data_IF_732721998720
#
_entry.id   IF_732721998720
#
_cell.length_a   1.000
_cell.length_b   1.000
_cell.length_c   1.000
_cell.angle_alpha   90.00
_cell.angle_beta   90.00
_cell.angle_gamma   90.00
#
_symmetry.space_group_name_H-M   'P 1'
#
loop_
_entity.id
_entity.type
_entity.pdbx_description
1 polymer ?
#
# COMPACT_ATOMS: atom_id res chain seq x y z
N UNK A 1 5.20 8.31 -66.03
CA UNK A 1 6.47 7.35 -65.30
C UNK A 1 6.35 8.20 -64.42
N UNK A 2 5.88 8.11 -62.85
CA UNK A 2 5.59 9.19 -61.88
C UNK A 2 6.12 8.30 -60.79
N UNK A 3 5.21 7.00 -60.70
CA UNK A 3 4.72 5.90 -59.34
C UNK A 3 6.22 5.25 -58.87
N UNK A 4 7.58 5.36 -59.38
CA UNK A 4 8.33 4.46 -59.14
C UNK A 4 9.75 4.96 -58.06
N UNK A 5 9.86 6.63 -58.08
CA UNK A 5 10.83 7.34 -57.12
C UNK A 5 10.53 7.09 -55.82
N UNK A 6 9.06 7.59 -55.36
CA UNK A 6 8.96 7.62 -54.00
C UNK A 6 8.03 6.54 -53.53
N UNK A 7 8.33 5.06 -53.95
CA UNK A 7 7.94 3.90 -53.65
C UNK A 7 7.97 3.55 -51.41
N UNK A 8 9.52 4.21 -51.35
CA UNK A 8 10.18 4.13 -50.20
C UNK A 8 9.20 4.81 -49.15
N UNK A 9 8.44 5.69 -49.57
CA UNK A 9 7.11 5.99 -48.40
C UNK A 9 6.21 5.23 -48.02
N UNK A 10 5.82 4.14 -49.16
CA UNK A 10 4.31 3.42 -48.85
C UNK A 10 5.87 1.98 -48.00
N UNK A 11 6.62 1.93 -47.97
CA UNK A 11 6.96 0.69 -47.15
C UNK A 11 7.31 1.58 -45.61
N UNK A 12 7.74 2.88 -45.40
CA UNK A 12 7.81 3.56 -44.66
C UNK A 12 6.54 3.63 -43.43
N UNK A 13 5.68 3.90 -44.35
CA UNK A 13 4.11 3.97 -43.68
C UNK A 13 3.69 2.81 -43.50
N UNK A 14 4.11 1.72 -44.07
CA UNK A 14 3.75 0.38 -43.34
C UNK A 14 4.20 0.00 -42.36
N UNK A 15 5.75 0.22 -42.21
CA UNK A 15 6.03 0.36 -41.03
C UNK A 15 5.86 0.79 -40.06
N UNK A 16 5.72 2.33 -39.94
CA UNK A 16 5.35 2.94 -39.10
C UNK A 16 3.77 2.49 -38.35
N UNK A 17 2.84 2.22 -39.36
CA UNK A 17 1.82 1.28 -39.11
C UNK A 17 1.71 0.22 -38.20
N UNK A 18 2.73 -0.76 -38.74
CA UNK A 18 2.74 -1.57 -37.78
C UNK A 18 3.77 -1.42 -36.56
N UNK A 19 4.51 -0.73 -36.91
CA UNK A 19 4.92 0.10 -34.94
C UNK A 19 3.94 0.80 -33.97
N UNK A 20 3.53 1.37 -34.72
CA UNK A 20 2.27 1.58 -34.27
C UNK A 20 0.95 0.93 -33.80
N UNK A 21 0.83 0.05 -34.76
CA UNK A 21 0.17 -1.48 -33.89
C UNK A 21 1.02 -2.11 -33.04
N UNK A 22 2.02 -1.92 -33.15
CA UNK A 22 2.64 -3.01 -32.06
C UNK A 22 2.72 -2.11 -30.70
N UNK A 23 3.26 -0.79 -30.47
CA UNK A 23 3.07 0.05 -29.52
C UNK A 23 1.48 0.20 -28.83
N UNK A 24 0.99 -0.15 -29.75
CA UNK A 24 -0.71 0.17 -29.05
C UNK A 24 -1.62 -0.71 -28.54
N UNK A 25 -0.82 -2.31 -28.74
CA UNK A 25 -1.67 -3.58 -28.32
C UNK A 25 -0.26 -4.10 -27.45
N UNK A 26 0.98 -3.82 -27.62
CA UNK A 26 1.88 -4.01 -26.33
C UNK A 26 2.06 -3.31 -24.93
N UNK A 27 1.81 -1.84 -25.24
CA UNK A 27 2.14 -1.03 -24.54
C UNK A 27 0.54 -1.00 -23.47
N UNK A 28 -0.34 -1.33 -24.09
CA UNK A 28 -1.44 -1.08 -23.84
C UNK A 28 -1.42 -3.31 -22.94
N UNK A 29 -0.77 -3.72 -22.93
CA UNK A 29 -0.67 -5.03 -21.82
C UNK A 29 0.50 -4.82 -20.72
N UNK A 30 1.04 -4.03 -20.56
CA UNK A 30 1.78 -3.90 -20.12
C UNK A 30 1.35 -2.62 -18.75
N UNK A 31 0.30 -1.80 -19.37
CA UNK A 31 -0.16 -0.71 -19.04
C UNK A 31 -1.99 -1.96 -18.38
N UNK A 32 -1.98 -2.99 -18.69
CA UNK A 32 -3.17 -3.88 -18.49
C UNK A 32 -3.62 -3.61 -17.03
N UNK A 33 -4.92 -3.15 -17.12
CA UNK A 33 -5.33 -3.01 -15.29
C UNK A 33 -4.72 -4.22 -14.20
N UNK A 34 -4.74 -5.37 -15.21
CA UNK A 34 -4.53 -6.82 -14.48
C UNK A 34 -3.02 -6.52 -13.92
N UNK A 35 -2.33 -6.13 -14.77
CA UNK A 35 -0.88 -6.51 -14.34
C UNK A 35 -0.59 -5.31 -13.36
N UNK A 36 -1.14 -4.24 -13.48
CA UNK A 36 -1.28 -3.05 -12.27
C UNK A 36 -1.68 -3.58 -10.99
N UNK A 37 -2.97 -4.11 -11.00
CA UNK A 37 -3.62 -4.97 -9.98
C UNK A 37 -2.81 -5.79 -9.03
N UNK A 38 -1.73 -6.46 -10.23
CA UNK A 38 -1.11 -7.89 -9.79
C UNK A 38 0.17 -6.91 -8.78
N UNK A 39 0.66 -5.90 -9.53
CA UNK A 39 1.81 -5.20 -8.83
C UNK A 39 1.70 -4.70 -7.56
N UNK A 40 -0.19 -4.21 -7.86
CA UNK A 40 -0.28 -3.43 -6.32
C UNK A 40 -0.28 -4.71 -5.52
N UNK A 41 -1.33 -5.58 -5.37
CA UNK A 41 -0.95 -6.77 -4.54
C UNK A 41 -0.01 -7.66 -4.43
N UNK A 42 1.12 -7.64 -5.08
CA UNK A 42 2.15 -7.80 -4.82
C UNK A 42 3.13 -6.98 -4.18
N UNK A 43 2.86 -5.96 -3.81
CA UNK A 43 3.79 -4.96 -3.61
C UNK A 43 3.03 -4.58 -1.69
N UNK A 44 2.00 -4.84 -1.87
CA UNK A 44 1.21 -4.79 -0.38
C UNK A 44 1.71 -6.52 0.36
N UNK A 45 1.47 -7.75 -0.38
CA UNK A 45 1.74 -8.80 0.50
C UNK A 45 3.54 -8.46 0.65
N UNK A 46 4.20 -8.18 0.04
CA UNK A 46 5.73 -7.72 0.45
C UNK A 46 5.87 -7.21 1.70
N UNK A 47 5.10 -6.16 1.43
CA UNK A 47 5.33 -5.42 3.04
C UNK A 47 4.64 -6.50 4.28
N UNK A 48 3.54 -7.02 3.99
CA UNK A 48 2.61 -7.85 4.80
C UNK A 48 3.94 -8.69 5.28
N UNK A 49 4.87 -9.16 4.05
CA UNK A 49 5.74 -10.63 5.20
C UNK A 49 6.71 -9.73 5.49
N UNK A 50 7.21 -8.47 5.48
CA UNK A 50 7.87 -7.93 6.22
C UNK A 50 7.14 -7.59 7.63
N UNK A 51 6.63 -7.14 7.49
CA UNK A 51 6.22 -7.05 8.79
C UNK A 51 5.96 -7.98 9.59
N UNK A 52 4.87 -9.63 9.07
CA UNK A 52 5.58 -10.62 9.75
C UNK A 52 6.98 -11.20 9.92
N UNK A 53 7.69 -11.20 9.52
CA UNK A 53 9.69 -11.00 9.82
C UNK A 53 9.62 -10.44 11.12
N UNK A 54 9.38 -8.79 10.88
CA UNK A 54 9.11 -8.18 12.12
C UNK A 54 8.71 -8.74 13.41
N UNK A 55 7.50 -9.21 13.54
CA UNK A 55 6.53 -9.72 14.57
C UNK A 55 7.59 -10.75 14.85
N UNK A 56 8.29 -11.80 14.18
CA UNK A 56 8.97 -12.58 14.63
C UNK A 56 10.19 -12.74 15.13
N UNK A 57 10.92 -11.35 15.08
CA UNK A 57 11.94 -11.26 15.54
C UNK A 57 11.87 -10.65 16.62
N UNK A 58 11.67 -11.70 18.18
CA UNK A 58 11.79 -11.36 19.35
C UNK A 58 12.66 -10.06 20.16
N UNK A 59 13.90 -10.25 19.24
CA UNK A 59 14.96 -9.36 19.91
C UNK A 59 14.39 -7.77 19.94
N UNK A 60 14.22 -7.26 18.52
CA UNK A 60 13.74 -6.07 17.89
C UNK A 60 12.31 -5.90 18.44
N UNK A 61 11.66 -6.53 18.71
CA UNK A 61 10.26 -6.61 19.37
C UNK A 61 9.94 -6.56 20.88
N UNK A 62 11.37 -6.81 21.67
CA UNK A 62 11.20 -6.96 22.73
C UNK A 62 11.91 -5.17 22.97
N UNK A 63 12.92 -4.75 21.90
CA UNK A 63 13.93 -3.45 22.21
C UNK A 63 12.41 -2.22 22.05
N UNK A 64 11.45 -2.69 21.17
CA UNK A 64 10.18 -1.80 21.35
C UNK A 64 9.40 -1.42 22.48
N UNK A 65 8.92 -2.60 23.13
CA UNK A 65 8.63 -2.50 24.03
C UNK A 65 9.52 -2.07 25.46
N UNK A 66 10.60 -2.14 25.37
CA UNK A 66 11.04 -2.10 26.87
C UNK A 66 12.01 -0.17 26.15
N UNK A 67 11.28 -0.06 25.31
CA UNK A 67 12.43 1.75 24.72
C UNK A 67 13.64 1.79 24.99
N UNK A 68 14.49 0.29 24.63
CA UNK A 68 15.97 -0.03 24.41
C UNK A 68 16.57 -0.23 23.36
N UNK A 69 15.68 0.71 22.16
CA UNK A 69 16.19 0.34 20.80
C UNK A 69 16.94 1.33 20.44
N UNK A 70 18.55 0.94 19.58
CA UNK A 70 19.20 2.02 18.78
C UNK A 70 18.36 2.77 17.92
N UNK A 71 19.96 3.70 17.41
CA UNK A 71 19.72 4.70 16.09
C UNK A 71 19.33 3.62 15.11
N UNK A 72 20.39 2.98 14.97
CA UNK A 72 20.22 2.00 13.73
C UNK A 72 19.14 1.17 13.26
N UNK A 73 18.32 0.43 14.50
CA UNK A 73 16.94 0.15 14.38
C UNK A 73 15.75 1.11 13.85
N UNK A 74 16.12 2.05 14.93
CA UNK A 74 15.20 2.98 14.52
C UNK A 74 15.25 3.96 12.69
N UNK A 75 16.56 4.05 12.43
CA UNK A 75 16.63 4.31 10.78
C UNK A 75 16.25 3.04 10.04
N UNK A 76 16.21 2.02 10.41
CA UNK A 76 16.17 0.88 9.77
C UNK A 76 13.96 0.57 9.73
N UNK A 77 13.46 0.79 10.94
CA UNK A 77 11.63 1.34 11.00
C UNK A 77 11.72 2.25 10.08
N UNK A 78 12.13 3.08 10.36
CA UNK A 78 11.55 4.83 9.13
C UNK A 78 12.37 4.28 7.97
N UNK A 79 12.66 3.31 7.40
CA UNK A 79 13.39 3.36 5.77
C UNK A 79 12.17 1.99 5.67
N UNK A 80 11.12 1.51 6.61
CA UNK A 80 10.36 0.62 6.13
C UNK A 80 9.68 1.01 5.18
N UNK A 81 8.54 0.73 4.04
CA UNK A 81 7.40 1.32 3.14
C UNK A 81 5.91 0.83 4.05
N UNK A 82 5.99 0.78 5.07
CA UNK A 82 5.15 0.61 6.23
C UNK A 82 5.14 1.17 7.30
N UNK A 83 4.47 1.37 8.30
CA UNK A 83 4.80 2.61 9.92
C UNK A 83 4.05 0.98 10.79
N UNK A 84 4.91 1.18 12.17
CA UNK A 84 4.97 0.11 12.93
C UNK A 84 4.45 1.33 14.59
N UNK A 85 3.43 0.47 14.77
CA UNK A 85 3.38 1.10 16.50
C UNK A 85 3.34 -0.24 17.34
N UNK A 86 3.61 -0.27 18.82
CA UNK A 86 4.10 -1.05 19.50
C UNK A 86 2.86 -0.40 21.00
N UNK A 87 1.98 -1.35 21.17
CA UNK A 87 1.02 -1.09 22.25
C UNK A 87 0.88 -1.38 23.60
N UNK A 88 1.40 -1.18 24.60
CA UNK A 88 1.14 -2.47 25.95
C UNK A 88 0.05 -1.95 26.51
N UNK A 89 -0.26 -3.16 27.42
CA UNK A 89 -1.19 -2.86 28.39
C UNK A 89 -1.00 -3.79 29.68
N UNK A 90 -0.94 -3.18 30.50
CA UNK A 90 -1.46 -3.44 31.92
C UNK A 90 -3.16 -3.44 32.40
N UNK A 91 -3.38 -3.80 34.20
CA UNK A 91 -4.14 -3.55 34.70
C UNK A 91 -4.40 -1.87 35.08
N UNK A 92 -3.39 -1.16 35.06
CA UNK A 92 -3.66 0.03 34.95
C UNK A 92 -3.97 0.89 33.75
N UNK A 93 -4.45 0.09 32.47
CA UNK A 93 -4.32 0.69 31.01
C UNK A 93 -3.95 0.51 29.88
N UNK A 94 -3.92 1.00 28.71
CA UNK A 94 -3.27 0.59 27.48
C UNK A 94 -1.83 1.92 26.64
N UNK A 95 -1.11 1.93 26.78
CA UNK A 95 -0.43 2.75 26.26
C UNK A 95 0.65 2.66 25.17
N UNK A 96 1.06 3.95 24.51
CA UNK A 96 1.89 3.52 23.39
C UNK A 96 3.18 3.29 23.84
N UNK A 97 4.21 2.33 23.12
CA UNK A 97 5.35 2.03 23.72
C UNK A 97 6.31 3.02 22.70
N UNK A 98 5.64 2.37 21.17
CA UNK A 98 6.76 2.87 20.29
C UNK A 98 5.98 3.02 18.61
N UNK A 99 6.30 4.35 17.73
CA UNK A 99 6.18 4.41 16.34
C UNK A 99 6.87 5.26 15.93
N UNK A 100 7.03 4.87 14.03
CA UNK A 100 7.55 4.74 13.13
C UNK A 100 7.12 5.76 12.53
N UNK A 101 5.62 6.32 12.34
CA UNK A 101 5.12 7.34 11.55
C UNK A 101 4.88 8.34 11.55
N UNK A 102 5.57 9.46 10.92
CA UNK A 102 5.12 11.28 10.84
C UNK A 102 4.13 11.61 9.64
N UNK A 103 3.38 10.53 9.27
CA UNK A 103 2.14 10.62 8.56
C UNK A 103 0.77 10.17 8.94
N UNK A 104 0.44 9.08 10.23
CA UNK A 104 0.12 9.02 10.77
C UNK A 104 -0.23 9.48 12.47
N UNK A 105 -1.26 9.66 12.78
CA UNK A 105 -0.96 9.49 14.26
C UNK A 105 -1.63 8.28 15.09
N UNK A 106 -1.08 7.93 16.26
CA UNK A 106 -1.82 6.65 16.72
C UNK A 106 -3.39 6.69 17.02
N UNK A 107 -3.96 7.61 16.99
CA UNK A 107 -5.27 8.07 17.65
C UNK A 107 -5.71 7.82 16.80
N UNK A 108 -5.66 7.91 15.29
CA UNK A 108 -6.18 7.41 14.05
C UNK A 108 -6.61 5.93 14.41
N UNK A 109 -5.76 4.54 14.74
CA UNK A 109 -5.25 3.28 15.01
C UNK A 109 -7.06 3.21 15.17
N UNK A 110 -7.66 1.93 14.76
CA UNK A 110 -9.30 1.40 15.18
C UNK A 110 -8.55 0.69 16.35
N UNK A 111 -9.93 1.03 17.64
CA UNK A 111 -9.85 0.80 18.92
C UNK A 111 -11.34 0.30 18.86
N UNK A 112 -11.24 -1.12 19.64
CA UNK A 112 -9.88 -1.80 20.45
C UNK A 112 -9.38 -2.71 18.87
N UNK A 113 -8.10 -2.96 19.52
CA UNK A 113 -6.78 -3.42 18.74
C UNK A 113 -7.51 -5.06 18.82
N UNK A 114 -7.60 -5.48 17.69
CA UNK A 114 -8.17 -6.88 17.96
C UNK A 114 -6.42 -7.69 17.06
N UNK A 115 -6.27 -8.62 16.94
CA UNK A 115 -5.56 -9.52 16.34
C UNK A 115 -6.11 -9.91 15.32
N UNK A 116 -5.42 -9.35 13.74
CA UNK A 116 -5.70 -9.88 12.55
C UNK A 116 -5.24 -8.88 11.42
N UNK A 117 -5.75 -8.55 10.54
CA UNK A 117 -5.82 -7.49 9.36
C UNK A 117 -7.24 -7.39 9.14
N UNK A 118 -6.88 -5.71 9.34
CA UNK A 118 -8.07 -4.98 8.92
C UNK A 118 -7.89 -3.90 7.84
N UNK A 119 -8.81 -3.77 6.65
CA UNK A 119 -8.58 -2.75 5.43
C UNK A 119 -9.34 -1.28 6.38
N UNK A 120 -8.72 -0.25 6.49
CA UNK A 120 -8.90 0.98 6.91
C UNK A 120 -8.95 2.09 5.84
N UNK A 121 -10.11 2.94 6.28
CA UNK A 121 -9.59 4.50 5.33
C UNK A 121 -9.46 5.49 6.68
N UNK A 122 -8.32 6.00 6.79
CA UNK A 122 -7.83 6.82 7.52
C UNK A 122 -7.53 8.55 6.65
N UNK A 123 -7.45 9.32 7.64
CA UNK A 123 -7.39 10.52 7.05
C UNK A 123 -6.29 10.58 5.68
N UNK A 124 -4.59 10.19 6.09
CA UNK A 124 -4.05 9.74 4.96
C UNK A 124 -4.09 9.16 3.81
N UNK A 125 -5.51 8.63 3.87
CA UNK A 125 -6.06 7.59 2.52
C UNK A 125 -6.42 6.43 3.29
N UNK A 126 -6.26 4.95 2.13
CA UNK A 126 -6.63 3.74 2.46
C UNK A 126 -5.37 3.18 2.80
N UNK A 127 -5.94 2.07 3.86
CA UNK A 127 -4.32 1.45 4.58
C UNK A 127 -4.72 0.23 5.24
N UNK A 128 -3.89 -0.78 4.72
CA UNK A 128 -4.02 -2.26 5.94
C UNK A 128 -3.41 -1.78 7.18
N UNK A 129 -4.36 -2.47 7.75
CA UNK A 129 -3.62 -2.77 9.21
C UNK A 129 -3.72 -4.32 9.73
N UNK A 130 -2.51 -4.38 10.20
CA UNK A 130 -1.94 -5.72 10.79
C UNK A 130 -1.70 -5.14 12.09
N UNK A 131 -2.52 -6.00 12.79
CA UNK A 131 -2.36 -6.38 14.65
C UNK A 131 -1.71 -7.62 15.00
N UNK A 132 -1.04 -8.16 15.65
CA UNK A 132 -0.56 -9.21 15.82
C UNK A 132 -0.18 -9.14 17.86
N UNK A 133 -0.75 -10.09 18.56
CA UNK A 133 -0.42 -9.84 20.06
C UNK A 133 0.99 -10.13 20.15
N UNK A 134 1.28 -9.82 20.91
CA UNK A 134 3.27 -10.48 20.96
C UNK A 134 2.57 -11.21 22.44
N UNK A 135 3.16 -12.29 23.13
CA UNK A 135 3.30 -13.26 23.90
C UNK A 135 4.30 -12.87 25.05
N UNK A 136 3.89 -12.74 26.23
CA UNK A 136 4.56 -11.93 27.28
C UNK A 136 4.53 -12.62 28.56
N UNK A 137 5.70 -13.03 29.08
CA UNK A 137 5.50 -14.15 30.08
C UNK A 137 5.35 -12.98 31.67
N UNK A 138 4.69 -11.74 31.34
CA UNK A 138 4.82 -10.83 32.47
C UNK A 138 3.10 -10.55 32.78
N UNK A 139 2.24 -10.89 32.23
CA UNK A 139 0.63 -11.11 32.06
C UNK A 139 0.08 -9.75 31.70
N UNK A 140 1.39 -8.77 31.11
CA UNK A 140 0.94 -7.64 29.86
C UNK A 140 0.34 -8.40 29.01
N UNK A 141 -0.72 -7.49 28.13
CA UNK A 141 -0.68 -7.46 26.18
C UNK A 141 -0.65 -6.65 25.71
N UNK A 142 0.47 -7.30 24.89
CA UNK A 142 1.15 -6.44 24.34
C UNK A 142 0.59 -6.72 22.64
N UNK A 143 0.88 -5.69 22.12
CA UNK A 143 0.03 -5.72 19.94
C UNK A 143 1.04 -4.88 19.96
N UNK A 144 1.81 -5.37 18.80
CA UNK A 144 2.45 -4.99 17.81
C UNK A 144 1.70 -4.59 16.47
N UNK A 145 1.46 -3.09 15.76
CA UNK A 145 0.40 -3.01 14.41
C UNK A 145 1.06 -2.66 13.77
N UNK A 146 1.18 -3.15 12.20
CA UNK A 146 1.46 -2.71 11.10
C UNK A 146 0.43 -2.39 10.47
N UNK A 147 0.74 -0.94 10.12
CA UNK A 147 0.16 -0.19 8.97
C UNK A 147 0.88 0.02 7.65
N UNK A 148 0.31 -0.73 6.61
CA UNK A 148 0.12 -0.91 5.08
C UNK A 148 -0.12 0.21 5.00
N UNK A 149 0.64 1.57 3.93
CA UNK A 149 -0.49 2.05 3.63
C UNK A 149 -0.55 1.61 1.82
N UNK A 150 -1.78 1.61 1.40
CA UNK A 150 -2.32 1.15 -0.29
C UNK A 150 -2.70 2.15 -0.64
N UNK A 151 -3.26 3.35 -0.40
CA UNK A 151 -3.55 4.88 -1.41
C UNK A 151 -3.22 5.64 -0.48
N UNK A 152 -2.72 6.83 -1.10
CA UNK A 152 -2.53 7.98 -0.27
C UNK A 152 -3.48 9.11 -0.68
N UNK A 153 -4.29 9.75 0.26
CA UNK A 153 -5.19 11.08 -0.18
C UNK A 153 -4.33 12.06 0.31
N UNK A 154 -4.93 13.37 0.11
CA UNK A 154 -4.61 13.94 0.27
C UNK A 154 -4.92 15.74 0.36
N UNK A 155 -6.04 15.98 1.59
CA UNK A 155 -7.19 17.15 1.44
C UNK A 155 -7.09 18.43 0.76
N UNK A 156 -5.33 18.54 0.66
CA UNK A 156 -5.03 19.61 -0.11
C UNK A 156 -4.47 19.49 -1.32
N UNK A 157 -4.88 19.50 -2.21
CA UNK A 157 -4.35 19.01 -3.43
C UNK A 157 -3.81 20.41 -3.96
N UNK A 158 -2.03 20.21 -4.16
CA UNK A 158 -1.02 20.24 -5.24
C UNK A 158 -0.81 19.86 -6.62
N UNK A 159 -0.08 20.70 -7.33
CA UNK A 159 0.67 19.80 -8.53
C UNK A 159 1.47 19.11 -7.82
N UNK A 160 2.26 18.51 -6.42
CA UNK A 160 2.71 17.66 -5.65
C UNK A 160 2.24 17.21 -4.74
N UNK A 161 1.10 17.27 -4.55
CA UNK A 161 0.06 16.28 -3.95
C UNK A 161 -0.83 15.86 -4.56
N UNK A 162 -0.77 14.73 -5.39
CA UNK A 162 -1.62 14.20 -6.46
C UNK A 162 -2.22 12.89 -5.24
N UNK A 163 -3.37 12.70 -5.19
CA UNK A 163 -3.65 11.26 -4.96
C UNK A 163 -3.00 10.08 -5.23
N UNK A 164 -2.87 8.89 -5.07
CA UNK A 164 -1.67 8.06 -5.58
C UNK A 164 -1.89 6.82 -4.69
N UNK A 165 -1.42 5.57 -5.45
CA UNK A 165 -0.98 4.40 -4.81
C UNK A 165 0.06 4.46 -4.09
N UNK A 166 0.48 3.90 -3.05
CA UNK A 166 2.06 3.73 -2.19
C UNK A 166 3.17 3.41 -3.69
N UNK A 167 4.16 4.27 -2.84
CA UNK A 167 5.33 4.16 -4.30
C UNK A 167 4.77 3.92 -5.58
N UNK A 168 4.12 4.12 -5.95
CA UNK A 168 3.63 4.34 -7.56
C UNK A 168 2.47 5.77 -8.33
N UNK A 169 2.98 6.74 -8.36
CA UNK A 169 2.75 8.12 -8.40
C UNK A 169 1.84 8.25 -9.81
N UNK A 170 2.35 7.63 -10.90
CA UNK A 170 1.64 7.81 -11.92
C UNK A 170 0.36 6.72 -12.07
N UNK A 171 0.03 6.31 -11.10
CA UNK A 171 -1.36 5.17 -11.12
C UNK A 171 -2.48 6.31 -10.43
N UNK A 172 -2.14 7.58 -9.90
CA UNK A 172 -3.41 7.85 -9.20
C UNK A 172 -4.50 8.53 -9.47
N UNK A 173 -4.56 8.85 -10.57
CA UNK A 173 -5.83 9.20 -11.45
C UNK A 173 -7.19 8.09 -11.98
N UNK A 174 -6.25 7.10 -12.60
CA UNK A 174 -6.97 5.90 -13.36
C UNK A 174 -7.53 4.81 -12.63
N UNK A 175 -6.89 4.72 -11.74
CA UNK A 175 -7.09 3.25 -10.65
C UNK A 175 -7.99 3.59 -9.07
N UNK A 176 -9.08 2.79 -8.61
CA UNK A 176 -9.85 3.39 -7.61
C UNK A 176 -9.84 1.91 -6.32
N UNK A 177 -10.04 2.29 -5.49
CA UNK A 177 -10.27 0.54 -4.77
C UNK A 177 -11.83 1.03 -4.40
N UNK A 178 -11.93 -0.39 -4.72
CA UNK A 178 -13.54 -1.31 -4.30
C UNK A 178 -13.42 -2.16 -3.36
N UNK A 179 -14.43 -1.65 -2.25
CA UNK A 179 -13.99 -2.15 -0.89
C UNK A 179 -15.55 -3.60 -0.95
N UNK A 180 -15.94 -3.35 -2.25
CA UNK A 180 -17.47 -4.51 -2.08
C UNK A 180 -16.68 -5.81 -3.31
N UNK A 181 -16.97 -6.59 -3.01
CA UNK A 181 -16.93 -8.19 -3.81
C UNK A 181 -17.86 -7.05 -5.02
N UNK A 182 -17.42 -7.65 -6.33
CA UNK A 182 -18.09 -7.70 -7.68
C UNK A 182 -19.81 -7.93 -7.36
N UNK A 183 -20.84 -7.32 -6.79
CA UNK A 183 -22.01 -7.83 -6.24
C UNK A 183 -22.62 -7.42 -8.16
N UNK A 184 -23.31 -8.48 -8.43
CA UNK A 184 -24.11 -8.29 -9.59
C UNK A 184 -25.48 -7.65 -9.22
N UNK A 185 -25.24 -6.34 -10.12
CA UNK A 185 -25.90 -4.80 -10.15
C UNK A 185 -26.83 -5.59 -10.33
N UNK A 186 -28.39 -6.01 -9.52
CA UNK A 186 -29.78 -6.06 -9.69
C UNK A 186 -30.32 -4.57 -10.07
N UNK A 187 -30.34 -4.17 -11.35
CA UNK A 187 -31.10 -3.10 -11.64
C UNK A 187 -33.01 -3.37 -11.03
N UNK A 188 -33.55 -2.82 -10.22
CA UNK A 188 -35.14 -2.62 -10.20
C UNK A 188 -35.58 -1.59 -11.20
N UNK A 189 -36.16 -2.34 -12.23
CA UNK A 189 -36.85 -1.13 -12.92
C UNK A 189 -38.09 -0.85 -12.14
N UNK A 190 -38.41 0.03 -11.58
CA UNK A 190 -39.59 -0.01 -11.13
C UNK A 190 -39.79 1.72 -11.85
N UNK A 191 -40.84 1.53 -12.53
CA UNK A 191 -41.18 3.07 -13.88
C UNK A 191 -42.17 3.34 -12.81
#
# INVERSE_FOLDING_TARGET
>A
MFFLRHGYLLIIAAWLFTFAFLFSNYWSYYSSPQGVKRSLEKSIHQREQSFERLVKDSVTVGRLFSRNYNERELKSLFKKDYFVFAYDSSVGGKWLSFWSSNLLEPDELPDPLKTGSRFVHLKSGYHEVISRRISNNAGHIQYLVGVIPVMLEYSISNNYLVNHFFNKPDLGREYTIDLEPPGIVVQSQHR
#
